data_IF_301909799561
#
_entry.id   IF_301909799561
#
_cell.length_a   1.000
_cell.length_b   1.000
_cell.length_c   1.000
_cell.angle_alpha   90.00
_cell.angle_beta   90.00
_cell.angle_gamma   90.00
#
_symmetry.space_group_name_H-M   'P 1'
#
loop_
_entity.id
_entity.type
_entity.pdbx_description
1 polymer ?
#
# COMPACT_ATOMS: atom_id res chain seq x y z
N UNK A 1 14.33 -9.98 24.06
CA UNK A 1 14.73 -10.53 22.41
C UNK A 1 13.80 -9.29 22.00
N UNK A 2 14.09 -8.15 21.27
CA UNK A 2 13.73 -7.43 20.54
C UNK A 2 13.22 -8.54 19.07
N UNK A 3 12.53 -9.01 18.95
CA UNK A 3 11.82 -9.24 17.59
C UNK A 3 11.61 -8.43 16.57
N UNK A 4 12.53 -8.03 15.34
CA UNK A 4 12.21 -7.48 14.08
C UNK A 4 11.54 -8.43 13.49
N UNK A 5 10.36 -8.71 13.57
CA UNK A 5 9.83 -9.92 12.47
C UNK A 5 10.19 -9.38 11.25
N UNK A 6 10.88 -9.83 10.38
CA UNK A 6 11.34 -9.50 9.13
C UNK A 6 9.99 -9.12 8.32
N UNK A 7 9.59 -8.02 7.81
CA UNK A 7 8.45 -7.64 6.77
C UNK A 7 8.75 -8.15 5.74
N UNK A 8 8.35 -9.17 5.11
CA UNK A 8 8.54 -9.93 3.72
C UNK A 8 7.83 -9.02 2.36
N UNK A 9 8.73 -8.82 1.55
CA UNK A 9 7.95 -8.36 0.22
C UNK A 9 6.36 -8.65 -0.20
N UNK A 10 5.99 -9.31 0.33
CA UNK A 10 4.48 -10.17 0.23
C UNK A 10 3.74 -9.09 1.17
N UNK A 11 3.89 -8.68 2.28
CA UNK A 11 3.50 -7.80 3.43
C UNK A 11 2.79 -6.49 2.49
N UNK A 12 3.51 -6.13 1.72
CA UNK A 12 3.41 -4.91 0.72
C UNK A 12 2.38 -5.01 -0.38
N UNK A 13 2.37 -6.10 -1.03
CA UNK A 13 1.65 -6.21 -1.57
C UNK A 13 0.62 -6.61 -1.22
N UNK A 14 -0.22 -7.46 0.36
CA UNK A 14 -1.70 -7.28 0.28
C UNK A 14 -1.83 -6.22 1.10
N UNK A 15 -1.46 -5.59 1.95
CA UNK A 15 -1.23 -3.80 2.43
C UNK A 15 -2.10 -2.95 1.09
N UNK A 16 -1.16 -3.05 0.11
CA UNK A 16 -1.78 -1.75 -1.09
C UNK A 16 -2.53 -2.59 -1.48
N UNK A 17 -2.43 -3.87 -1.75
CA UNK A 17 -4.18 -4.71 -2.20
C UNK A 17 -5.41 -4.34 -1.35
N UNK A 18 -4.89 -4.41 0.17
CA UNK A 18 -6.38 -4.14 0.89
C UNK A 18 -6.75 -2.16 0.91
N UNK A 19 -5.95 -1.49 0.11
CA UNK A 19 -5.53 -0.19 0.26
C UNK A 19 -6.74 0.07 -0.93
N UNK A 20 -6.57 -0.25 -2.05
CA UNK A 20 -7.47 -0.16 -3.43
C UNK A 20 -8.83 -0.88 -3.26
N UNK A 21 -8.76 -2.16 -2.83
CA UNK A 21 -10.25 -2.72 -2.10
C UNK A 21 -11.11 -1.85 -1.52
N UNK A 22 -10.65 -1.22 -0.32
CA UNK A 22 -11.51 -0.26 0.51
C UNK A 22 -11.77 1.14 -0.54
N UNK A 23 -10.62 1.62 -1.48
CA UNK A 23 -11.37 2.96 -1.82
C UNK A 23 -12.36 2.28 -3.60
N UNK A 24 -12.01 1.05 -4.07
CA UNK A 24 -13.24 0.27 -4.74
C UNK A 24 -14.78 0.42 -4.04
N UNK A 25 -14.79 -0.13 -2.53
CA UNK A 25 -15.50 -0.81 -1.59
C UNK A 25 -16.45 0.91 -1.69
N UNK A 26 -15.53 1.90 -1.69
CA UNK A 26 -15.80 3.50 -1.53
C UNK A 26 -16.67 3.87 -2.68
N UNK A 27 -16.43 3.27 -3.63
CA UNK A 27 -16.83 3.89 -5.30
C UNK A 27 -16.10 5.46 -5.55
N UNK A 28 -14.76 5.57 -4.84
CA UNK A 28 -13.55 6.57 -5.12
C UNK A 28 -12.86 6.23 -5.96
N UNK A 29 -12.55 4.87 -6.53
CA UNK A 29 -12.05 4.25 -7.53
C UNK A 29 -12.80 3.47 -8.19
N UNK A 30 -12.33 3.33 -10.06
CA UNK A 30 -12.65 2.22 -10.61
C UNK A 30 -11.60 1.82 -11.38
N UNK A 31 -11.69 0.33 -12.16
CA UNK A 31 -11.05 -0.06 -13.11
C UNK A 31 -10.11 0.79 -14.10
N UNK A 32 -8.67 0.99 -14.24
CA UNK A 32 -7.91 1.70 -14.90
C UNK A 32 -7.40 2.85 -14.29
N UNK A 33 -8.01 3.73 -13.24
CA UNK A 33 -8.06 4.69 -12.59
C UNK A 33 -6.67 4.72 -12.14
N UNK A 34 -5.93 5.71 -12.18
CA UNK A 34 -4.08 5.98 -11.41
C UNK A 34 -4.34 6.54 -9.98
N UNK A 35 -3.68 5.34 -9.27
CA UNK A 35 -3.69 6.10 -7.43
C UNK A 35 -2.41 6.21 -7.23
N UNK A 36 -1.96 7.26 -6.56
CA UNK A 36 -1.11 7.46 -6.24
C UNK A 36 -0.61 7.28 -4.34
N UNK A 37 0.40 6.42 -3.64
CA UNK A 37 -0.06 6.04 -2.52
C UNK A 37 1.55 6.12 -1.76
N UNK A 38 0.80 7.53 -0.77
CA UNK A 38 1.98 8.18 0.14
C UNK A 38 2.31 7.09 1.37
N UNK A 39 3.75 6.65 1.40
CA UNK A 39 3.54 5.59 2.39
C UNK A 39 5.25 5.96 3.43
N UNK A 40 4.84 5.50 4.93
CA UNK A 40 6.63 5.42 5.07
C UNK A 40 7.09 3.41 4.78
N UNK A 41 8.55 3.86 4.76
CA UNK A 41 8.77 2.60 5.27
C UNK A 41 8.25 1.44 6.77
N UNK A 42 7.78 0.47 6.44
CA UNK A 42 6.92 -0.07 7.98
C UNK A 42 7.42 -0.27 9.23
N UNK A 43 8.91 0.80 9.39
CA UNK A 43 9.80 0.26 10.74
C UNK A 43 9.61 1.62 11.62
N UNK A 44 9.06 3.13 10.95
CA UNK A 44 9.17 4.11 11.61
C UNK A 44 7.48 4.62 12.26
N UNK A 45 7.81 5.23 13.66
CA UNK A 45 6.81 5.98 14.19
C UNK A 45 6.03 7.20 13.55
N UNK A 46 5.21 7.32 13.79
CA UNK A 46 4.62 8.91 13.34
C UNK A 46 5.46 9.68 12.67
N UNK A 47 4.90 10.23 11.50
CA UNK A 47 6.03 11.20 10.58
C UNK A 47 7.07 10.90 10.16
N UNK A 48 7.21 9.29 10.05
CA UNK A 48 8.51 8.49 8.91
C UNK A 48 7.99 8.20 7.32
N UNK A 49 7.23 9.67 6.21
CA UNK A 49 6.86 9.27 5.16
C UNK A 49 7.53 9.52 4.47
N UNK A 50 8.37 8.58 3.81
CA UNK A 50 9.19 8.90 2.63
C UNK A 50 9.63 7.74 1.46
N UNK A 51 8.05 7.18 0.78
CA UNK A 51 8.09 6.47 -0.13
C UNK A 51 6.73 7.00 -1.20
N UNK A 52 6.96 7.08 -2.32
CA UNK A 52 5.88 6.89 -3.07
C UNK A 52 5.21 6.03 -4.07
N UNK A 53 4.57 5.27 -4.18
CA UNK A 53 4.29 4.40 -5.07
C UNK A 53 2.87 4.68 -5.97
N UNK A 54 3.23 4.92 -7.37
CA UNK A 54 1.91 4.69 -8.06
C UNK A 54 1.49 3.71 -8.49
N UNK A 55 0.19 3.28 -8.48
CA UNK A 55 -0.21 1.71 -8.92
C UNK A 55 -1.72 2.20 -10.30
N UNK A 56 -1.74 1.12 -10.77
CA UNK A 56 -3.46 1.39 -11.41
C UNK A 56 -4.04 0.18 -11.38
N UNK A 57 -5.56 0.36 -11.14
CA UNK A 57 -6.37 -0.06 -10.74
C UNK A 57 -6.58 -1.32 -11.59
N UNK A 58 -6.63 -2.07 -10.62
CA UNK A 58 -6.91 -3.38 -11.86
C UNK A 58 -5.69 -4.20 -12.53
N UNK A 59 -4.53 -4.24 -12.57
CA UNK A 59 -3.79 -4.47 -12.88
C UNK A 59 -2.75 -5.96 -11.93
N UNK A 60 -3.82 -5.83 -10.73
CA UNK A 60 -3.28 -7.10 -10.12
C UNK A 60 -1.73 -6.92 -9.09
N UNK A 61 -1.42 -6.18 -9.34
CA UNK A 61 0.46 -6.10 -9.20
C UNK A 61 0.86 -4.99 -8.30
N UNK A 62 0.05 -4.82 -6.75
CA UNK A 62 -0.08 -3.46 -5.90
C UNK A 62 1.11 -3.18 -5.13
#
# INVERSE_FOLDING_TARGET
PCGVEKTSADDWYAINSHVIENLQKKSAVEDGDLVIITKGMHKDKSGGTNMIKIVRVGEGNY
#
